data_IF_957339361313
#
_entry.id   IF_957339361313
#
_cell.length_a   1.000
_cell.length_b   1.000
_cell.length_c   1.000
_cell.angle_alpha   90.00
_cell.angle_beta   90.00
_cell.angle_gamma   90.00
#
_symmetry.space_group_name_H-M   'P 1'
#
loop_
_entity.id
_entity.type
_entity.pdbx_description
1 polymer ?
#
# COMPACT_ATOMS: atom_id res chain seq x y z
N UNK A 1 26.10 2.01 25.91
CA UNK A 1 25.19 1.89 24.59
C UNK A 1 23.79 2.53 25.79
N UNK A 2 24.17 4.08 25.83
CA UNK A 2 23.03 5.01 26.66
C UNK A 2 22.16 5.66 25.67
N UNK A 3 21.34 4.59 25.02
CA UNK A 3 20.67 5.36 23.83
C UNK A 3 18.95 5.06 23.89
N UNK A 4 18.18 6.41 24.87
CA UNK A 4 16.58 6.63 25.09
C UNK A 4 16.42 6.36 24.02
N UNK A 5 16.04 4.86 23.55
CA UNK A 5 14.47 4.84 22.59
C UNK A 5 13.96 6.06 22.41
N UNK A 6 13.16 6.35 21.03
CA UNK A 6 12.38 6.75 21.02
C UNK A 6 10.46 6.57 21.28
N UNK A 7 9.85 6.92 21.79
CA UNK A 7 8.39 6.95 22.04
C UNK A 7 7.85 6.57 20.65
N UNK A 8 8.03 5.18 20.32
CA UNK A 8 7.12 4.51 19.26
C UNK A 8 4.99 4.47 19.13
N UNK A 9 5.15 5.16 20.42
CA UNK A 9 3.65 5.81 20.27
C UNK A 9 3.18 6.95 19.92
N UNK A 10 3.95 7.38 19.17
CA UNK A 10 4.26 8.89 18.69
C UNK A 10 3.64 8.43 16.94
N UNK A 11 4.34 7.51 16.56
CA UNK A 11 4.68 7.50 14.97
C UNK A 11 3.21 6.60 14.87
N UNK A 12 2.21 5.65 15.68
CA UNK A 12 1.36 4.83 15.47
C UNK A 12 0.04 5.59 15.16
N UNK A 13 -0.93 5.10 14.15
CA UNK A 13 -1.94 6.29 13.92
C UNK A 13 -2.70 6.03 14.92
N UNK A 14 -3.68 6.76 15.84
CA UNK A 14 -4.67 6.40 16.58
C UNK A 14 -5.78 6.03 16.02
N UNK A 15 -6.63 6.75 15.33
CA UNK A 15 -7.77 6.12 14.51
C UNK A 15 -7.57 5.95 13.41
N UNK A 16 -6.98 4.76 12.42
CA UNK A 16 -7.60 4.58 11.23
C UNK A 16 -8.88 4.38 10.77
N UNK A 17 -9.39 5.89 9.82
CA UNK A 17 -10.81 5.58 9.26
C UNK A 17 -10.95 4.70 8.05
N UNK A 18 -9.64 4.34 7.57
CA UNK A 18 -9.84 3.16 6.14
C UNK A 18 -9.06 1.63 6.52
N UNK A 19 -10.35 0.86 6.49
CA UNK A 19 -10.18 -0.20 6.40
C UNK A 19 -9.95 -0.96 5.66
N UNK A 20 -9.00 -1.81 5.07
CA UNK A 20 -8.66 -3.28 3.94
C UNK A 20 -8.75 -4.29 4.04
N UNK A 21 -9.72 -4.87 3.99
CA UNK A 21 -9.75 -6.44 4.69
C UNK A 21 -9.05 -7.14 2.89
N UNK A 22 -7.94 -8.08 3.25
CA UNK A 22 -7.61 -8.73 1.96
C UNK A 22 -6.82 -9.74 2.14
N UNK A 23 -6.60 -10.92 1.71
CA UNK A 23 -5.91 -12.00 2.01
C UNK A 23 -4.34 -12.14 1.65
N UNK A 24 -3.82 -12.41 2.68
CA UNK A 24 -2.10 -12.08 2.83
C UNK A 24 -1.67 -12.80 1.43
N UNK A 25 -1.62 -13.81 1.41
CA UNK A 25 -1.25 -14.31 0.14
C UNK A 25 -0.94 -13.55 -0.99
N UNK A 26 -2.45 -13.19 -1.40
CA UNK A 26 -3.33 -12.64 -2.64
C UNK A 26 -2.11 -11.25 -3.01
N UNK A 27 -2.22 -10.48 -1.36
CA UNK A 27 -1.54 -8.74 -1.47
C UNK A 27 -0.10 -8.68 -1.46
N UNK A 28 0.80 -10.17 -0.71
CA UNK A 28 2.33 -10.86 -1.07
C UNK A 28 2.08 -10.56 -2.48
N UNK A 29 1.72 -11.96 -3.49
CA UNK A 29 2.41 -12.42 -4.69
C UNK A 29 1.98 -10.63 -5.66
N UNK A 30 0.83 -10.04 -5.52
CA UNK A 30 0.55 -8.88 -5.91
C UNK A 30 1.57 -7.89 -5.80
N UNK A 31 1.63 -7.50 -4.43
CA UNK A 31 3.66 -6.60 -4.49
C UNK A 31 4.62 -7.06 -4.81
N UNK A 32 4.80 -8.36 -5.20
CA UNK A 32 5.85 -9.21 -5.36
C UNK A 32 6.06 -9.03 -6.84
N UNK A 33 4.87 -8.87 -7.66
CA UNK A 33 4.75 -8.99 -9.13
C UNK A 33 4.74 -7.10 -9.46
N UNK A 34 4.44 -6.43 -8.69
CA UNK A 34 4.57 -4.84 -8.66
C UNK A 34 6.20 -4.24 -8.53
N UNK A 35 6.45 -5.13 -7.78
CA UNK A 35 8.24 -4.83 -7.20
C UNK A 35 8.83 -4.89 -8.36
N UNK A 36 8.57 -5.76 -9.42
CA UNK A 36 9.76 -5.85 -10.12
C UNK A 36 9.96 -4.98 -11.43
N UNK A 37 8.79 -4.35 -11.30
CA UNK A 37 9.05 -2.97 -12.46
C UNK A 37 8.98 -1.97 -11.14
N UNK A 38 9.52 -2.19 -9.77
CA UNK A 38 9.47 -0.88 -8.89
C UNK A 38 11.12 -0.42 -9.22
N UNK A 39 10.86 0.76 -8.87
CA UNK A 39 11.99 1.44 -8.56
C UNK A 39 13.54 1.15 -7.49
N UNK A 40 14.70 0.44 -7.96
CA UNK A 40 15.23 -0.24 -7.17
C UNK A 40 16.03 0.35 -5.97
N UNK A 41 16.05 2.13 -5.88
CA UNK A 41 16.00 2.75 -4.67
C UNK A 41 14.70 3.05 -3.95
N UNK A 42 14.26 3.03 -3.98
CA UNK A 42 12.86 3.28 -3.23
C UNK A 42 11.68 3.05 -3.42
N UNK A 43 11.71 1.15 -4.13
CA UNK A 43 10.67 0.31 -3.82
C UNK A 43 9.10 0.53 -3.59
N UNK A 44 8.97 1.66 -4.65
CA UNK A 44 8.02 2.49 -3.87
C UNK A 44 6.77 2.08 -4.78
N UNK A 45 5.39 1.59 -4.38
CA UNK A 45 4.48 1.16 -5.23
C UNK A 45 2.95 2.07 -4.54
N UNK A 46 2.47 2.48 -5.10
CA UNK A 46 1.47 3.22 -4.94
C UNK A 46 0.00 2.13 -5.08
N UNK A 47 -1.20 2.63 -3.78
CA UNK A 47 -2.14 2.12 -3.43
C UNK A 47 -3.69 2.72 -4.44
N UNK A 48 -4.18 2.30 -4.95
CA UNK A 48 -5.55 3.21 -5.77
C UNK A 48 -6.92 2.18 -4.83
N UNK A 49 -7.73 2.12 -3.83
CA UNK A 49 -8.28 1.65 -3.18
C UNK A 49 -9.55 1.94 -3.71
N UNK A 50 -10.23 1.31 -4.19
CA UNK A 50 -11.81 1.33 -4.91
C UNK A 50 -12.85 0.49 -4.11
N UNK A 51 -14.04 0.71 -4.28
CA UNK A 51 -15.19 -0.01 -4.21
C UNK A 51 -15.07 -1.42 -4.22
N UNK A 52 -14.34 -2.17 -3.49
CA UNK A 52 -14.25 -4.37 -4.31
C UNK A 52 -12.94 -4.17 -5.12
N UNK A 53 -12.32 -3.18 -4.89
CA UNK A 53 -11.13 -3.35 -6.29
C UNK A 53 -9.52 -2.51 -5.59
N UNK A 54 -8.69 -3.24 -5.36
CA UNK A 54 -7.26 -2.86 -5.26
C UNK A 54 -6.39 -2.54 -6.41
N UNK A 55 -6.05 -1.32 -6.98
CA UNK A 55 -5.03 -1.06 -8.10
C UNK A 55 -3.79 -0.71 -7.46
N UNK A 56 -2.66 -1.66 -7.58
CA UNK A 56 -1.21 -1.38 -6.90
C UNK A 56 -0.60 -0.60 -8.38
N UNK A 57 -0.03 0.43 -8.33
CA UNK A 57 1.37 0.50 -9.45
C UNK A 57 2.79 0.99 -9.42
N UNK A 58 3.46 0.53 -10.09
CA UNK A 58 4.94 0.41 -9.65
C UNK A 58 5.24 1.60 -10.91
N UNK A 59 6.36 2.39 -10.71
CA UNK A 59 6.82 3.27 -12.04
C UNK A 59 8.71 2.76 -11.34
N UNK A 60 9.24 2.78 -12.99
CA UNK A 60 10.70 2.34 -12.84
C UNK A 60 11.10 3.76 -13.41
N UNK A 61 12.21 4.11 -13.41
CA UNK A 61 13.11 5.23 -13.82
C UNK A 61 13.47 5.30 -14.92
N UNK A 62 13.12 4.14 -15.79
CA UNK A 62 13.49 3.96 -17.06
C UNK A 62 11.84 4.43 -17.83
N UNK A 63 10.42 4.86 -16.95
CA UNK A 63 9.13 5.47 -17.59
C UNK A 63 8.35 3.81 -18.06
N UNK A 64 8.87 2.88 -17.36
CA UNK A 64 8.14 1.55 -17.29
C UNK A 64 7.34 1.73 -15.91
N UNK A 65 5.92 1.31 -16.45
CA UNK A 65 4.57 1.30 -15.31
C UNK A 65 4.27 -0.29 -15.20
N UNK A 66 4.24 -0.62 -13.94
CA UNK A 66 3.45 -1.70 -13.80
C UNK A 66 2.14 -1.70 -13.21
N UNK A 67 0.95 -2.04 -13.86
CA UNK A 67 -0.70 -1.94 -13.12
C UNK A 67 -0.73 -3.20 -12.92
N UNK A 68 -1.49 -3.46 -11.64
CA UNK A 68 -1.95 -4.63 -10.84
C UNK A 68 -3.30 -4.91 -10.66
N UNK A 69 -4.22 -5.02 -10.72
CA UNK A 69 -5.52 -5.28 -10.30
C UNK A 69 -6.20 -6.21 -9.71
N UNK A 70 -6.31 -5.90 -8.06
CA UNK A 70 -7.10 -7.34 -7.46
C UNK A 70 -8.75 -6.86 -6.79
N UNK A 71 -9.29 -7.94 -7.05
CA UNK A 71 -10.74 -7.82 -6.74
C UNK A 71 -10.55 -8.26 -5.78
N UNK A 72 -10.84 -7.49 -4.78
CA UNK A 72 -10.79 -7.74 -3.04
C UNK A 72 -12.07 -7.52 -2.61
N UNK A 73 -13.04 -8.66 -2.08
CA UNK A 73 -14.47 -8.03 -1.15
C UNK A 73 -13.97 -7.02 0.07
N UNK A 74 -14.28 -5.93 -0.18
CA UNK A 74 -13.72 -4.92 0.71
C UNK A 74 -14.61 -4.86 1.75
N UNK A 75 -14.65 -5.13 3.01
CA UNK A 75 -15.50 -4.60 3.76
C UNK A 75 -15.61 -3.45 4.56
N UNK A 76 -15.93 -2.39 3.34
CA UNK A 76 -15.77 -1.24 3.88
C UNK A 76 -16.79 -0.74 4.75
N UNK A 77 -16.56 -0.77 5.99
CA UNK A 77 -17.46 -0.06 7.09
C UNK A 77 -17.41 1.58 6.55
N UNK A 78 -18.08 2.22 5.49
CA UNK A 78 -18.48 2.96 4.87
C UNK A 78 -17.69 3.85 4.31
N UNK A 79 -17.11 4.03 3.16
CA UNK A 79 -16.37 4.89 2.44
C UNK A 79 -17.22 6.29 1.64
N UNK A 80 -16.78 7.02 1.50
CA UNK A 80 -17.56 8.50 0.45
C UNK A 80 -16.34 8.29 -0.29
N UNK A 81 -16.31 8.36 -1.33
CA UNK A 81 -15.37 8.67 -2.50
C UNK A 81 -14.39 9.47 -2.34
N UNK A 82 -12.97 8.90 -2.18
CA UNK A 82 -12.02 10.33 -2.40
C UNK A 82 -10.93 9.50 -2.64
N UNK A 83 -10.39 9.71 -4.01
CA UNK A 83 -9.00 9.28 -4.78
C UNK A 83 -8.03 9.57 -3.48
N UNK A 84 -7.69 8.57 -2.78
CA UNK A 84 -6.51 8.80 -2.17
C UNK A 84 -4.74 7.80 -1.96
N UNK A 85 -4.28 8.18 -2.63
CA UNK A 85 -2.78 7.85 -3.03
C UNK A 85 -2.13 7.02 -1.78
N UNK A 86 -2.60 5.89 -1.64
CA UNK A 86 -1.36 5.50 -0.11
C UNK A 86 -0.13 5.20 -0.87
N UNK A 87 1.07 5.87 -0.18
CA UNK A 87 2.25 5.34 -0.58
C UNK A 87 2.56 4.77 0.57
N UNK A 88 2.27 3.52 0.53
CA UNK A 88 2.78 2.51 1.29
C UNK A 88 4.92 2.11 1.43
N UNK A 89 5.67 2.91 2.07
CA UNK A 89 6.80 2.75 2.02
C UNK A 89 6.76 1.13 3.08
N UNK A 90 7.34 0.29 1.88
CA UNK A 90 7.71 -1.00 2.61
C UNK A 90 9.34 -0.98 2.82
N UNK A 91 9.28 -1.09 4.81
CA UNK A 91 10.72 -1.57 5.29
C UNK A 91 10.68 -2.58 5.31
#
# INVERSE_FOLDING_TARGET
>A
MDGRFPDYRRVLPKNPDKHLEAGCDLLKQAFARAAILSNEKFRGVRLYVSENQLKITANNPEQEEAEEILALPIAVRRWKSASTSVMCWMF
#
